data_IF_349649239210
#
_entry.id   IF_349649239210
#
_cell.length_a   1.000
_cell.length_b   1.000
_cell.length_c   1.000
_cell.angle_alpha   90.00
_cell.angle_beta   90.00
_cell.angle_gamma   90.00
#
_symmetry.space_group_name_H-M   'P 1'
#
loop_
_entity.id
_entity.type
_entity.pdbx_description
1 polymer ?
#
# COMPACT_ATOMS: atom_id res chain seq x y z
N UNK A 1 8.58 -1.77 6.32
CA UNK A 1 6.92 -1.40 7.00
C UNK A 1 6.55 -0.12 6.15
N UNK A 2 7.01 0.77 5.47
CA UNK A 2 5.74 1.81 4.57
C UNK A 2 5.11 1.05 3.51
N UNK A 3 6.08 -0.13 2.46
CA UNK A 3 5.31 -1.11 1.68
C UNK A 3 4.20 -1.61 2.27
N UNK A 4 4.32 -2.16 3.48
CA UNK A 4 3.50 -2.78 3.74
C UNK A 4 2.31 -2.83 4.59
N UNK A 5 2.41 -1.25 4.88
CA UNK A 5 1.51 -0.50 6.02
C UNK A 5 0.75 0.28 5.00
N UNK A 6 1.39 1.36 3.73
CA UNK A 6 0.85 2.08 3.19
C UNK A 6 0.41 1.48 1.65
N UNK A 7 1.27 0.51 1.60
CA UNK A 7 0.34 -0.02 0.05
C UNK A 7 1.82 0.67 -0.77
N UNK A 8 2.99 1.39 -0.74
CA UNK A 8 3.38 2.32 -1.02
C UNK A 8 4.76 1.25 -2.52
N UNK A 9 4.65 1.75 -3.20
CA UNK A 9 5.59 1.66 -3.98
C UNK A 9 7.18 1.41 -4.02
N UNK A 10 8.01 0.63 -4.14
CA UNK A 10 9.52 0.83 -3.93
C UNK A 10 9.88 2.68 -4.54
N UNK A 11 9.93 2.84 -5.76
CA UNK A 11 10.15 4.00 -6.33
C UNK A 11 9.13 5.32 -5.44
N UNK A 12 8.20 5.36 -5.09
CA UNK A 12 7.15 6.05 -4.05
C UNK A 12 7.69 5.94 -2.25
N UNK A 13 8.71 5.22 -2.17
CA UNK A 13 9.33 5.17 -0.74
C UNK A 13 10.63 6.12 -1.14
N UNK A 14 11.64 5.69 -1.91
CA UNK A 14 12.42 6.73 -2.33
C UNK A 14 12.84 8.08 -2.69
N UNK A 15 11.18 8.69 -3.07
CA UNK A 15 10.95 9.84 -2.98
C UNK A 15 10.22 10.70 -1.82
N UNK A 16 9.62 10.07 -1.12
CA UNK A 16 9.27 10.48 0.28
C UNK A 16 10.21 11.44 1.23
N UNK A 17 9.79 12.32 1.03
CA UNK A 17 10.35 13.37 2.11
C UNK A 17 9.67 13.24 3.34
N UNK A 18 10.42 14.18 4.36
CA UNK A 18 9.85 14.62 5.57
C UNK A 18 9.01 15.86 5.48
N UNK A 19 8.97 16.62 4.64
CA UNK A 19 8.31 17.84 4.35
C UNK A 19 6.96 17.05 3.49
N UNK A 20 6.79 16.08 3.33
CA UNK A 20 5.73 15.53 2.97
C UNK A 20 4.47 14.57 4.06
N UNK A 21 5.16 15.00 5.18
CA UNK A 21 4.22 14.52 6.28
C UNK A 21 3.29 16.16 6.83
N UNK A 22 2.01 15.70 7.20
CA UNK A 22 1.06 16.71 7.41
C UNK A 22 0.19 15.81 8.39
N UNK A 23 0.57 16.15 9.38
CA UNK A 23 -0.21 15.56 10.56
C UNK A 23 0.19 14.06 10.44
N UNK A 24 -1.12 13.64 10.81
CA UNK A 24 -1.42 12.31 10.70
C UNK A 24 -1.59 11.94 9.11
N UNK A 25 -0.84 12.19 7.87
CA UNK A 25 -0.98 12.36 7.02
C UNK A 25 0.23 12.17 6.22
N UNK A 26 0.55 10.93 5.08
CA UNK A 26 1.30 11.24 3.79
C UNK A 26 1.34 11.72 2.84
N UNK A 27 1.97 12.68 2.15
CA UNK A 27 1.36 13.36 0.57
C UNK A 27 2.62 12.35 -0.25
N UNK A 28 1.56 11.63 -1.45
CA UNK A 28 2.83 10.86 -1.69
C UNK A 28 2.33 11.56 -3.75
N UNK A 29 3.54 12.20 -4.50
CA UNK A 29 3.25 13.01 -4.83
C UNK A 29 4.31 13.12 -6.21
N UNK A 30 5.85 12.32 -5.63
CA UNK A 30 6.99 11.77 -6.21
C UNK A 30 7.44 10.28 -6.29
N UNK A 31 8.32 9.80 -7.48
CA UNK A 31 8.71 8.16 -7.16
C UNK A 31 10.22 9.05 -8.06
N UNK A 32 11.75 8.30 -7.08
CA UNK A 32 13.02 7.91 -7.20
C UNK A 32 12.53 6.52 -8.29
N UNK A 33 13.30 7.06 -9.62
CA UNK A 33 13.65 5.76 -10.59
C UNK A 33 14.89 5.83 -10.56
N UNK A 34 15.67 4.38 -11.51
CA UNK A 34 17.19 4.17 -12.05
C UNK A 34 16.68 4.08 -13.14
N UNK A 35 17.11 5.31 -14.20
CA UNK A 35 17.25 5.21 -15.85
C UNK A 35 18.61 5.12 -15.75
N UNK A 36 19.20 4.24 -16.33
CA UNK A 36 20.44 3.79 -16.93
C UNK A 36 21.66 3.75 -15.46
N UNK A 37 21.29 3.69 -14.34
CA UNK A 37 21.96 3.58 -13.49
C UNK A 37 22.14 5.06 -12.43
N UNK A 38 21.09 5.92 -12.89
CA UNK A 38 21.19 7.27 -12.27
C UNK A 38 19.39 7.47 -11.85
N UNK A 39 19.44 8.02 -10.33
CA UNK A 39 18.10 7.95 -9.78
C UNK A 39 17.72 9.40 -10.57
N UNK A 40 16.43 8.88 -11.12
CA UNK A 40 15.68 9.99 -12.04
C UNK A 40 14.31 10.33 -10.88
N UNK A 41 13.89 11.64 -10.70
CA UNK A 41 12.71 11.67 -9.82
C UNK A 41 11.64 11.83 -11.07
N UNK A 42 10.39 11.29 -10.75
CA UNK A 42 9.37 11.63 -12.08
C UNK A 42 8.23 12.11 -10.83
N UNK A 43 7.52 13.32 -11.17
CA UNK A 43 6.39 13.28 -10.29
C UNK A 43 5.44 12.04 -11.06
N UNK A 44 4.29 12.15 -10.19
CA UNK A 44 3.16 11.38 -10.67
C UNK A 44 2.65 11.33 -11.96
N UNK A 45 3.13 11.08 -12.92
CA UNK A 45 1.97 10.84 -14.17
C UNK A 45 0.43 11.25 -14.46
N UNK A 46 -0.15 10.70 -13.19
CA UNK A 46 -1.76 10.77 -13.16
C UNK A 46 -1.95 11.33 -12.24
N UNK A 47 -3.26 12.17 -12.47
CA UNK A 47 -3.79 12.16 -10.79
C UNK A 47 -4.58 11.36 -9.81
N UNK A 48 -4.08 10.11 -10.32
CA UNK A 48 -4.21 9.08 -9.35
C UNK A 48 -3.08 8.19 -8.70
N UNK A 49 -2.14 8.89 -9.20
CA UNK A 49 -0.81 8.54 -8.30
C UNK A 49 -0.17 9.89 -7.49
N UNK A 50 -0.97 10.82 -7.32
CA UNK A 50 -1.06 12.03 -6.36
C UNK A 50 -2.09 11.80 -5.37
N UNK A 51 -1.59 11.30 -4.09
CA UNK A 51 -2.41 10.82 -3.29
C UNK A 51 -2.45 10.89 -1.95
N UNK A 52 -2.83 11.09 -0.96
CA UNK A 52 -3.12 11.47 0.57
C UNK A 52 -3.22 10.08 1.50
N UNK A 53 -2.65 9.27 2.40
CA UNK A 53 -2.29 8.19 3.19
C UNK A 53 -2.48 8.41 4.48
N UNK A 54 -3.04 7.91 4.98
CA UNK A 54 -3.73 8.26 6.95
C UNK A 54 -2.06 7.47 6.76
N UNK A 55 -1.13 8.16 8.40
CA UNK A 55 -0.27 7.23 8.86
C UNK A 55 -0.76 6.80 10.11
N UNK A 56 -0.77 5.38 10.31
CA UNK A 56 -1.27 4.80 11.78
C UNK A 56 0.08 4.59 12.79
N UNK A 57 -0.61 5.06 14.01
CA UNK A 57 0.22 5.58 15.50
C UNK A 57 1.47 4.36 15.30
N UNK A 58 1.43 3.16 15.19
CA UNK A 58 2.72 2.40 15.47
C UNK A 58 3.85 3.05 14.35
N UNK A 59 3.31 3.58 12.73
CA UNK A 59 4.48 4.33 12.02
C UNK A 59 4.93 5.23 12.12
N UNK A 60 4.13 6.13 12.92
CA UNK A 60 4.05 7.73 13.23
C UNK A 60 5.18 7.52 14.11
N UNK A 61 5.01 6.90 15.17
CA UNK A 61 6.13 6.47 16.18
C UNK A 61 7.09 6.22 15.62
N UNK A 62 7.26 5.28 14.89
CA UNK A 62 8.62 4.84 13.99
C UNK A 62 9.36 6.21 12.99
N UNK A 63 8.14 6.47 12.15
CA UNK A 63 8.79 7.78 11.72
C UNK A 63 9.25 9.05 12.72
N UNK A 64 9.23 9.22 13.99
CA UNK A 64 9.44 10.18 14.60
C UNK A 64 10.64 9.82 15.58
N UNK A 65 10.99 8.42 15.03
CA UNK A 65 11.81 8.31 15.76
C UNK A 65 13.44 7.95 15.00
N UNK A 66 12.83 7.74 13.67
CA UNK A 66 13.91 8.04 12.43
C UNK A 66 15.05 8.78 12.67
N UNK A 67 16.63 8.83 12.21
CA UNK A 67 17.23 9.56 12.03
C UNK A 67 17.04 10.72 10.83
N UNK A 68 16.84 11.46 11.09
CA UNK A 68 16.92 12.91 9.69
C UNK A 68 18.01 13.14 9.37
N UNK A 69 18.57 12.07 8.20
CA UNK A 69 19.91 12.63 8.31
C UNK A 69 19.82 13.38 6.50
N UNK A 70 18.55 13.30 6.10
CA UNK A 70 18.51 13.74 4.70
C UNK A 70 17.28 14.21 4.42
N UNK A 71 16.69 15.18 3.24
CA UNK A 71 15.37 15.24 2.96
C UNK A 71 14.48 14.30 3.17
N UNK A 72 14.99 13.19 2.31
CA UNK A 72 14.15 12.33 2.37
C UNK A 72 14.41 11.24 3.45
N UNK A 73 12.89 10.16 3.69
CA UNK A 73 12.36 9.50 4.61
C UNK A 73 13.54 8.46 4.07
N UNK A 74 13.29 7.66 3.45
CA UNK A 74 14.47 7.16 2.80
C UNK A 74 15.35 6.90 1.88
N UNK A 75 16.39 7.94 2.63
CA UNK A 75 17.26 7.97 1.68
C UNK A 75 18.49 6.87 0.40
N UNK A 76 18.20 5.97 0.43
CA UNK A 76 18.52 4.59 -0.03
C UNK A 76 18.64 4.41 -1.34
N UNK A 77 19.28 3.60 -1.98
CA UNK A 77 18.79 3.38 -3.47
C UNK A 77 18.18 2.25 -3.49
N UNK A 78 17.48 1.94 -5.00
CA UNK A 78 16.35 0.66 -4.79
C UNK A 78 17.17 -0.70 -4.56
N UNK A 79 18.14 -0.71 -5.07
CA UNK A 79 19.09 -1.72 -4.58
C UNK A 79 19.20 -2.16 -2.86
N UNK A 80 20.00 -1.11 -2.35
CA UNK A 80 19.92 -1.10 -0.83
C UNK A 80 18.65 -1.32 0.15
N UNK A 81 17.75 -0.77 -0.85
CA UNK A 81 16.36 -1.30 -0.20
C UNK A 81 15.93 -2.81 -0.30
N UNK A 82 16.11 -3.47 -1.14
CA UNK A 82 16.00 -4.88 -1.79
C UNK A 82 16.95 -5.69 -1.25
N UNK A 83 17.78 -5.35 -0.88
CA UNK A 83 18.90 -6.37 0.12
C UNK A 83 18.74 -6.07 1.38
N UNK A 84 18.17 -5.09 1.49
CA UNK A 84 17.97 -4.89 3.68
C UNK A 84 16.55 -5.43 3.67
N UNK A 85 15.97 -5.64 2.37
CA UNK A 85 14.04 -6.69 2.69
C UNK A 85 15.04 -8.12 2.86
N UNK A 86 16.06 -8.61 1.99
CA UNK A 86 16.10 -9.83 1.84
C UNK A 86 17.17 -10.25 3.07
N UNK A 87 17.42 -9.46 3.54
CA UNK A 87 18.29 -9.57 4.93
C UNK A 87 17.63 -9.81 6.19
N UNK A 88 16.14 -8.96 5.87
CA UNK A 88 14.83 -9.31 6.96
C UNK A 88 14.35 -10.57 6.79
N UNK A 89 13.82 -10.91 5.81
CA UNK A 89 13.39 -12.25 4.77
C UNK A 89 14.34 -13.50 5.97
N UNK A 90 15.47 -13.70 5.51
CA UNK A 90 16.49 -14.06 6.07
C UNK A 90 16.74 -14.52 7.79
N UNK A 91 16.53 -13.16 8.55
CA UNK A 91 16.55 -12.97 9.99
C UNK A 91 15.51 -13.44 10.53
N UNK A 92 14.43 -13.37 9.70
CA UNK A 92 12.86 -13.94 10.23
C UNK A 92 12.60 -15.30 9.75
N UNK A 93 13.68 -16.20 8.98
CA UNK A 93 13.47 -17.29 8.52
C UNK A 93 12.54 -18.09 7.59
N UNK A 94 12.19 -16.97 7.05
CA UNK A 94 11.19 -16.95 5.46
C UNK A 94 11.80 -16.52 4.09
N UNK A 95 10.90 -17.28 3.45
CA UNK A 95 10.74 -17.34 1.65
C UNK A 95 11.50 -15.65 1.09
N UNK A 96 12.53 -15.79 0.45
CA UNK A 96 12.94 -14.34 -0.29
C UNK A 96 11.91 -14.49 -1.70
N UNK A 97 10.96 -13.03 -0.94
CA UNK A 97 10.01 -12.50 -1.65
C UNK A 97 10.62 -11.33 -2.52
N UNK A 98 9.89 -10.95 -3.40
CA UNK A 98 9.46 -9.62 -3.85
C UNK A 98 9.12 -8.47 -3.65
N UNK A 99 10.19 -7.72 -3.49
CA UNK A 99 9.49 -6.23 -2.70
C UNK A 99 8.19 -5.97 -2.71
N UNK A 100 7.86 -5.37 -4.15
CA UNK A 100 6.41 -5.54 -4.38
C UNK A 100 5.17 -6.61 -3.78
N UNK A 101 5.63 -7.99 -3.67
CA UNK A 101 4.69 -8.53 -2.96
C UNK A 101 4.26 -7.83 -1.56
N UNK A 102 5.13 -7.15 -0.43
CA UNK A 102 4.72 -6.39 0.41
C UNK A 102 3.34 -5.47 -0.04
N UNK A 103 3.64 -4.59 -0.98
CA UNK A 103 2.15 -4.33 -1.41
C UNK A 103 1.09 -5.14 -1.90
N UNK A 104 0.95 -5.94 -1.98
CA UNK A 104 -0.10 -7.19 -2.75
C UNK A 104 -0.50 -7.52 -1.06
N UNK A 105 0.24 -7.76 -0.14
CA UNK A 105 0.08 -8.01 1.36
C UNK A 105 -1.08 -7.19 1.57
N UNK A 106 -0.57 -5.85 1.76
CA UNK A 106 -1.51 -4.90 1.84
C UNK A 106 -2.80 -4.80 1.23
N UNK A 107 -3.06 -5.08 -0.11
CA UNK A 107 -4.34 -5.10 -0.68
C UNK A 107 -4.97 -6.51 -0.18
N UNK A 108 -4.30 -7.18 -0.20
CA UNK A 108 -5.23 -8.25 0.51
C UNK A 108 -5.69 -8.29 1.83
N UNK A 109 -4.96 -8.05 2.66
CA UNK A 109 -5.81 -7.38 3.91
C UNK A 109 -6.63 -6.12 3.51
N UNK A 110 -6.83 -5.17 2.65
CA UNK A 110 -8.11 -4.70 2.66
C UNK A 110 -9.05 -5.21 2.16
N UNK A 111 -9.09 -6.48 1.01
CA UNK A 111 -10.48 -7.10 0.55
C UNK A 111 -10.44 -7.94 1.62
N UNK A 112 -10.16 -8.87 2.72
CA UNK A 112 -10.41 -9.52 4.23
C UNK A 112 -10.81 -8.79 4.44
N UNK A 113 -10.65 -7.90 4.89
CA UNK A 113 -11.77 -6.08 5.80
C UNK A 113 -12.55 -5.68 4.88
N UNK A 114 -13.27 -6.24 3.68
CA UNK A 114 -14.62 -5.96 3.02
C UNK A 114 -14.25 -4.66 2.76
N UNK A 115 -12.94 -3.85 2.60
CA UNK A 115 -13.25 -2.18 1.97
C UNK A 115 -13.23 -1.95 0.89
N UNK A 116 -14.02 -1.07 0.19
CA UNK A 116 -14.53 -0.71 -0.59
C UNK A 116 -13.13 -0.75 -2.21
N UNK A 117 -13.72 -1.65 -3.03
CA UNK A 117 -12.63 -1.67 -4.30
C UNK A 117 -11.95 0.00 -4.73
N UNK A 118 -12.95 0.95 -4.80
CA UNK A 118 -12.85 1.91 -5.11
C UNK A 118 -11.86 3.27 -4.26
N UNK A 119 -12.22 2.74 -2.94
CA UNK A 119 -11.22 3.21 -2.12
C UNK A 119 -9.72 2.89 -2.10
N UNK A 120 -9.71 1.13 -2.05
CA UNK A 120 -7.95 0.30 -2.04
C UNK A 120 -7.68 1.08 -3.25
N UNK A 121 -8.21 0.79 -4.38
CA UNK A 121 -7.78 1.51 -5.55
C UNK A 121 -6.92 3.09 -5.45
N UNK A 122 -8.16 3.96 -4.82
CA UNK A 122 -7.31 5.21 -4.33
C UNK A 122 -6.12 5.18 -3.85
N UNK A 123 -6.09 4.53 -2.64
CA UNK A 123 -5.33 4.42 -1.70
C UNK A 123 -3.81 4.14 -1.85
N UNK A 124 -3.97 2.79 -2.58
CA UNK A 124 -3.13 2.55 -3.84
C UNK A 124 -2.26 3.16 -4.78
N UNK A 125 -2.93 3.80 -5.20
CA UNK A 125 -3.20 5.35 -6.58
C UNK A 125 -3.11 4.35 -7.93
N UNK A 126 -3.67 2.90 -7.86
CA UNK A 126 -4.06 2.27 -9.01
C UNK A 126 -4.55 2.99 -9.94
N UNK A 127 -4.70 2.89 -11.37
CA UNK A 127 -5.15 3.46 -12.40
C UNK A 127 -5.89 2.84 -13.10
N UNK A 128 -6.17 1.63 -12.66
CA UNK A 128 -6.85 0.59 -13.56
C UNK A 128 -7.49 -0.79 -12.19
N UNK A 129 -8.58 -1.36 -12.51
CA UNK A 129 -9.21 -2.65 -11.79
C UNK A 129 -8.35 -3.53 -12.15
N UNK A 130 -7.05 -3.99 -12.65
CA UNK A 130 -7.31 -5.14 -13.60
C UNK A 130 -6.10 -5.47 -12.48
N UNK A 131 -5.03 -5.02 -12.01
CA UNK A 131 -4.16 -5.49 -10.77
C UNK A 131 -5.25 -6.26 -9.20
N UNK A 132 -6.16 -5.58 -9.11
CA UNK A 132 -7.21 -6.03 -7.97
C UNK A 132 -7.83 -7.24 -8.37
N UNK A 133 -7.93 -7.24 -9.78
CA UNK A 133 -9.22 -8.54 -10.23
C UNK A 133 -7.98 -9.64 -10.29
N UNK A 134 -6.79 -9.42 -10.72
CA UNK A 134 -6.30 -10.78 -10.43
C UNK A 134 -5.72 -11.08 -9.55
N UNK A 135 -5.53 -10.91 -8.40
CA UNK A 135 -5.16 -11.01 -7.08
C UNK A 135 -6.35 -11.71 -5.91
N UNK A 136 -7.99 -10.96 -6.48
CA UNK A 136 -8.75 -11.65 -6.25
C UNK A 136 -9.87 -12.40 -6.66
N UNK A 137 -9.19 -12.92 -8.16
CA UNK A 137 -10.14 -14.20 -8.39
C UNK A 137 -10.03 -15.59 -7.29
N UNK A 138 -8.85 -15.67 -7.07
CA UNK A 138 -9.38 -17.17 -6.01
C UNK A 138 -9.86 -16.51 -4.66
N UNK A 139 -9.71 -15.43 -4.46
CA UNK A 139 -10.16 -15.27 -2.77
C UNK A 139 -12.22 -15.39 -3.03
N UNK A 140 -12.78 -14.55 -3.98
CA UNK A 140 -13.75 -14.31 -4.22
C UNK A 140 -14.66 -15.53 -4.39
N UNK A 141 -14.25 -16.71 -5.23
CA UNK A 141 -14.76 -18.03 -5.12
C UNK A 141 -15.20 -19.35 -3.59
N UNK A 142 -14.02 -18.64 -2.61
CA UNK A 142 -14.15 -19.55 -1.73
C UNK A 142 -14.96 -18.42 -0.51
N UNK A 143 -15.70 -17.56 -0.82
CA UNK A 143 -16.68 -16.59 -0.06
C UNK A 143 -17.76 -16.22 -1.05
N UNK A 144 -17.92 -16.71 -1.76
CA UNK A 144 -19.61 -16.48 -2.57
C UNK A 144 -20.45 -16.55 -1.87
N UNK A 145 -20.98 -17.67 -1.11
CA UNK A 145 -21.99 -18.25 -0.33
C UNK A 145 -21.89 -17.55 0.98
N UNK A 146 -21.29 -16.59 1.80
CA UNK A 146 -20.89 -15.84 2.58
C UNK A 146 -21.80 -14.44 2.16
N UNK A 147 -21.14 -14.23 0.94
CA UNK A 147 -21.41 -12.83 0.49
C UNK A 147 -22.76 -12.72 0.08
N UNK A 148 -23.47 -13.83 -0.37
CA UNK A 148 -24.74 -13.86 -0.98
C UNK A 148 -25.78 -14.09 0.60
N UNK A 149 -25.40 -14.64 1.53
CA UNK A 149 -26.01 -14.23 2.94
C UNK A 149 -26.27 -12.82 3.15
N UNK A 150 -24.65 -12.51 3.04
CA UNK A 150 -24.82 -11.00 3.70
C UNK A 150 -25.54 -10.40 2.93
N UNK A 151 -26.10 -10.47 1.90
CA UNK A 151 -26.62 -9.80 0.07
C UNK A 151 -28.13 -9.59 0.83
N UNK A 152 -28.42 -11.08 1.06
CA UNK A 152 -30.07 -11.47 2.14
C UNK A 152 -30.59 -10.76 2.92
N UNK A 153 -28.89 -10.98 4.13
CA UNK A 153 -29.87 -9.93 5.32
C UNK A 153 -30.03 -8.83 4.95
N UNK A 154 -29.04 -8.23 3.99
CA UNK A 154 -29.11 -6.53 4.33
C UNK A 154 -30.37 -6.67 3.42
N UNK A 155 -31.19 -7.27 2.19
CA UNK A 155 -32.20 -6.83 1.41
C UNK A 155 -33.24 -7.34 2.25
N UNK A 156 -33.56 -8.67 3.09
CA UNK A 156 -34.79 -9.09 4.16
C UNK A 156 -34.93 -7.43 5.28
N UNK A 157 -33.43 -7.00 5.80
CA UNK A 157 -33.54 -5.61 6.84
C UNK A 157 -34.25 -4.68 6.02
N UNK A 158 -33.89 -4.24 4.25
CA UNK A 158 -34.50 -3.35 3.64
C UNK A 158 -36.38 -3.56 4.03
N UNK A 159 -36.47 -4.47 3.49
CA UNK A 159 -37.65 -4.91 3.43
C UNK A 159 -38.64 -5.03 4.61
N UNK A 160 -38.22 -5.26 5.51
CA UNK A 160 -39.00 -5.57 7.21
C UNK A 160 -37.89 -4.80 7.89
N UNK A 161 -38.21 -3.71 8.22
CA UNK A 161 -36.83 -3.13 8.98
C UNK A 161 -37.39 -3.04 10.77
N UNK A 162 -38.51 -3.53 11.03
CA UNK A 162 -39.39 -3.90 12.17
C UNK A 162 -38.86 -5.14 13.07
N UNK A 163 -37.97 -6.20 11.86
CA UNK A 163 -37.59 -7.43 12.56
C UNK A 163 -36.03 -6.92 13.22
#
# INVERSE_FOLDING_TARGET
MLAIWLGLRKSEIRGLRWSDIDGEYLNIHAAIVDCDGVPVEKGTKTISGTRRVHIPPYLQDLLASAPKTSEFIVPMTGAAIYDGFIRACDKAGVPHYRFHDLRHVNASVMLEAHIPNKYSQRRMGHATDNMLKNTYQHIFRDSEAEYDAVIESAMQHILDPEK
#
